data_IF_357639555119
#
_entry.id   IF_357639555119
#
_cell.length_a   1.000
_cell.length_b   1.000
_cell.length_c   1.000
_cell.angle_alpha   90.00
_cell.angle_beta   90.00
_cell.angle_gamma   90.00
#
_symmetry.space_group_name_H-M   'P 1'
#
loop_
_entity.id
_entity.type
_entity.pdbx_description
1 polymer ?
#
# COMPACT_ATOMS: atom_id res chain seq x y z
N UNK A 1 -2.25 -8.52 -12.67
CA UNK A 1 -3.01 -7.51 -12.25
C UNK A 1 -2.00 -6.38 -13.04
N UNK A 2 -2.65 -5.29 -13.28
CA UNK A 2 -2.41 -3.30 -13.55
C UNK A 2 -2.38 -2.79 -12.70
N UNK A 3 -1.82 -1.63 -12.64
CA UNK A 3 -2.11 -0.74 -11.59
C UNK A 3 -3.56 -0.22 -12.05
N UNK A 4 -4.12 -0.14 -13.11
CA UNK A 4 -5.42 0.18 -13.57
C UNK A 4 -6.20 -0.91 -12.54
N UNK A 5 -5.96 -1.67 -12.90
CA UNK A 5 -7.43 -3.16 -11.49
C UNK A 5 -6.71 -2.80 -10.39
N UNK A 6 -5.68 -2.38 -9.97
CA UNK A 6 -5.59 -2.49 -8.57
C UNK A 6 -6.28 -0.72 -8.06
N UNK A 7 -6.10 -0.11 -8.93
CA UNK A 7 -7.07 0.98 -8.77
C UNK A 7 -8.67 1.13 -8.87
N UNK A 8 -9.40 0.47 -9.67
CA UNK A 8 -10.09 -0.45 -9.71
C UNK A 8 -11.14 -0.98 -8.46
N UNK A 9 -10.14 -1.82 -8.00
CA UNK A 9 -10.54 -2.26 -7.43
C UNK A 9 -10.73 -1.50 -5.86
N UNK A 10 -9.56 -0.71 -5.16
CA UNK A 10 -9.43 0.41 -4.21
C UNK A 10 -10.49 1.45 -4.49
N UNK A 11 -11.00 1.79 -5.49
CA UNK A 11 -12.01 2.81 -5.84
C UNK A 11 -13.75 1.89 -5.52
N UNK A 12 -13.62 0.49 -5.64
CA UNK A 12 -14.60 -0.69 -5.27
C UNK A 12 -14.87 -0.79 -3.66
N UNK A 13 -13.33 -0.67 -3.34
CA UNK A 13 -13.80 -0.69 -1.69
C UNK A 13 -14.23 0.52 -0.77
N UNK A 14 -14.88 -0.20 -0.23
CA UNK A 14 -16.01 1.07 0.50
C UNK A 14 -14.84 2.34 1.85
N UNK A 15 -14.08 1.87 2.15
CA UNK A 15 -13.43 2.53 3.47
C UNK A 15 -11.72 2.01 2.59
N UNK A 16 -10.39 2.79 3.02
CA UNK A 16 -9.50 2.79 2.76
C UNK A 16 -9.00 2.83 4.27
N UNK A 17 -7.91 1.89 4.73
CA UNK A 17 -7.41 2.38 6.22
C UNK A 17 -6.03 2.93 5.95
N UNK A 18 -5.97 4.59 6.48
CA UNK A 18 -5.01 5.35 6.60
C UNK A 18 -4.01 5.45 7.62
N UNK A 19 -2.98 5.16 7.84
CA UNK A 19 -2.20 4.92 8.73
C UNK A 19 -0.87 6.53 8.95
N UNK A 20 -0.54 7.02 9.68
CA UNK A 20 0.92 8.03 10.28
C UNK A 20 1.25 8.00 11.21
N UNK A 21 2.08 9.37 11.63
CA UNK A 21 2.55 8.71 12.57
C UNK A 21 2.59 10.04 13.39
N UNK A 22 2.45 10.49 14.57
CA UNK A 22 2.31 11.48 15.71
C UNK A 22 3.38 12.13 15.81
N UNK A 23 3.27 13.58 16.20
CA UNK A 23 4.69 13.83 17.51
C UNK A 23 5.40 13.19 18.08
N UNK A 24 5.13 11.77 18.98
CA UNK A 24 5.77 10.96 19.80
C UNK A 24 6.16 9.59 18.88
N UNK A 25 6.04 9.64 17.53
CA UNK A 25 6.75 8.71 16.64
C UNK A 25 5.16 7.47 16.55
N UNK A 26 4.15 8.11 17.63
CA UNK A 26 3.59 6.72 17.55
C UNK A 26 2.10 6.74 16.60
N UNK A 27 2.27 5.35 16.18
CA UNK A 27 0.92 5.21 14.80
C UNK A 27 -0.46 5.15 15.29
N UNK A 28 -1.10 6.18 13.95
CA UNK A 28 -2.33 6.45 13.99
C UNK A 28 -2.85 5.78 13.05
N UNK A 29 -4.18 5.17 13.08
CA UNK A 29 -4.86 4.72 11.89
C UNK A 29 -6.23 5.34 12.08
N UNK A 30 -6.97 5.51 11.12
CA UNK A 30 -8.29 5.87 10.34
C UNK A 30 -8.76 5.43 9.44
N UNK A 31 -9.93 5.14 9.02
CA UNK A 31 -10.82 5.37 7.86
C UNK A 31 -10.88 6.24 6.48
N UNK A 32 -10.64 6.58 5.54
CA UNK A 32 -10.64 7.51 4.47
C UNK A 32 -12.15 7.03 3.85
N UNK A 33 -13.21 7.40 3.17
CA UNK A 33 -14.25 7.30 2.64
C UNK A 33 -14.03 7.87 1.72
N UNK A 34 -13.92 9.46 1.87
CA UNK A 34 -14.84 10.58 1.03
C UNK A 34 -12.89 10.64 0.10
N UNK A 35 -12.89 9.72 -1.30
CA UNK A 35 -11.39 10.04 -1.89
C UNK A 35 -11.77 9.57 -3.51
N UNK A 36 -11.25 10.59 -4.13
CA UNK A 36 -11.25 9.84 -5.60
C UNK A 36 -10.13 9.95 -5.93
N UNK A 37 -9.97 9.13 -7.15
CA UNK A 37 -8.39 8.84 -7.64
C UNK A 37 -8.94 10.07 -9.68
N UNK A 38 -7.70 10.63 -9.93
CA UNK A 38 -7.47 10.87 -11.08
C UNK A 38 -6.19 10.20 -11.79
N UNK A 39 -6.28 9.31 -12.73
CA UNK A 39 -5.52 8.72 -12.94
C UNK A 39 -5.19 7.51 -12.22
N UNK A 40 -3.83 8.09 -11.74
CA UNK A 40 -2.80 7.30 -10.77
C UNK A 40 -3.01 8.00 -9.13
N UNK A 41 -3.13 9.58 -8.87
CA UNK A 41 -3.25 10.38 -8.19
C UNK A 41 -4.75 9.98 -7.70
N UNK A 42 -4.42 9.79 -5.98
CA UNK A 42 -5.46 10.05 -5.16
C UNK A 42 -5.79 11.11 -4.75
N UNK A 43 -6.77 11.58 -4.39
CA UNK A 43 -6.97 12.97 -3.91
C UNK A 43 -7.96 12.16 -2.71
N UNK A 44 -7.96 12.76 -1.53
CA UNK A 44 -9.02 12.86 -0.17
C UNK A 44 -9.27 14.24 0.83
N UNK A 45 -10.22 14.13 1.15
CA UNK A 45 -10.64 15.56 2.03
C UNK A 45 -10.56 15.12 3.84
N UNK A 46 -9.75 16.25 4.40
CA UNK A 46 -10.47 16.31 6.14
C UNK A 46 -10.73 17.53 6.57
N UNK A 47 -11.22 17.88 7.84
CA UNK A 47 -11.04 19.13 8.07
C UNK A 47 -9.46 19.12 9.04
N UNK A 48 -9.34 20.60 8.81
CA UNK A 48 -8.19 21.57 8.85
C UNK A 48 -8.08 21.24 10.36
N UNK A 49 -8.84 21.00 11.73
CA UNK A 49 -8.57 21.02 13.40
C UNK A 49 -8.41 19.53 13.56
N UNK A 50 -8.65 18.40 12.80
CA UNK A 50 -8.04 17.32 13.39
C UNK A 50 -6.69 17.23 13.56
N UNK A 51 -6.44 16.15 14.35
CA UNK A 51 -4.57 15.65 14.33
C UNK A 51 -4.39 14.75 13.03
N UNK A 52 -4.99 14.45 12.57
CA UNK A 52 -4.97 13.84 11.26
C UNK A 52 -4.14 15.13 10.25
N UNK A 53 -4.42 16.07 10.39
CA UNK A 53 -4.30 17.11 9.58
C UNK A 53 -2.11 17.48 10.01
N UNK A 54 -1.82 17.85 11.73
CA UNK A 54 -0.79 17.76 12.18
C UNK A 54 0.01 16.87 12.10
N UNK A 55 -0.36 15.48 11.72
CA UNK A 55 0.29 14.30 11.96
C UNK A 55 1.03 14.17 10.44
N UNK A 56 0.07 14.48 9.59
CA UNK A 56 0.94 15.17 8.33
C UNK A 56 1.66 15.42 7.73
N UNK A 57 1.57 16.92 8.44
CA UNK A 57 2.07 18.29 8.34
C UNK A 57 3.48 17.84 9.16
N UNK A 58 3.67 16.80 9.83
CA UNK A 58 4.91 16.72 11.09
C UNK A 58 5.47 15.62 10.17
N UNK A 59 5.38 14.51 9.74
CA UNK A 59 5.55 14.01 8.93
C UNK A 59 4.87 13.09 7.75
N UNK A 60 5.17 13.70 6.67
CA UNK A 60 4.25 13.32 5.27
C UNK A 60 4.45 11.48 4.81
N UNK A 61 4.94 11.02 5.64
CA UNK A 61 4.79 9.20 5.33
C UNK A 61 3.44 8.83 5.83
N UNK A 62 2.88 8.16 4.79
CA UNK A 62 1.99 7.10 5.05
C UNK A 62 1.61 5.82 4.94
N UNK A 63 1.11 5.03 5.12
CA UNK A 63 0.37 3.89 4.57
C UNK A 63 -1.02 3.54 4.33
N UNK A 64 -1.53 3.43 3.43
CA UNK A 64 -3.09 2.43 3.22
C UNK A 64 -3.04 1.42 2.82
N UNK A 65 -4.03 0.89 3.14
CA UNK A 65 -4.47 -0.51 2.79
C UNK A 65 -5.93 -0.56 2.46
N UNK A 66 -6.87 -1.26 1.54
CA UNK A 66 -7.34 -1.60 0.86
C UNK A 66 -7.36 -3.21 0.86
N UNK A 67 -8.77 -3.94 1.90
CA UNK A 67 -8.56 -5.08 1.64
C UNK A 67 -10.09 -5.68 0.90
N UNK A 68 -10.51 -6.27 0.00
CA UNK A 68 -11.43 -7.05 -0.61
C UNK A 68 -11.30 -8.22 0.12
N UNK A 69 -12.98 -8.31 1.15
CA UNK A 69 -12.47 -9.98 2.03
C UNK A 69 -13.63 -10.92 0.99
N UNK A 70 -13.89 -10.42 0.33
CA UNK A 70 -14.35 -11.55 -0.99
C UNK A 70 -13.84 -12.33 -2.10
N UNK A 71 -12.50 -11.73 -2.23
CA UNK A 71 -11.66 -12.08 -3.10
C UNK A 71 -10.64 -12.19 -2.39
N UNK A 72 -10.40 -12.02 -1.02
CA UNK A 72 -8.99 -12.24 -0.71
C UNK A 72 -7.43 -11.37 -1.18
N UNK A 73 -8.06 -10.38 -1.56
CA UNK A 73 -7.34 -9.46 -2.02
C UNK A 73 -6.74 -8.08 -1.16
N UNK A 74 -5.55 -7.89 -1.70
CA UNK A 74 -4.92 -7.07 -0.38
C UNK A 74 -4.57 -5.90 -1.35
N UNK A 75 -4.82 -4.38 -1.10
CA UNK A 75 -3.77 -3.62 -1.97
C UNK A 75 -3.21 -2.64 -1.04
N UNK A 76 -2.16 -2.54 -0.69
CA UNK A 76 -1.46 -1.75 -0.06
C UNK A 76 -0.62 -0.60 -0.48
N UNK A 77 -0.56 0.52 -0.58
CA UNK A 77 -0.27 1.60 -0.47
C UNK A 77 1.20 2.19 0.39
N UNK A 78 2.31 2.28 0.30
CA UNK A 78 3.21 3.29 1.16
C UNK A 78 3.69 4.71 0.27
N UNK A 79 3.91 5.61 0.46
CA UNK A 79 3.95 6.99 -0.21
C UNK A 79 4.16 7.91 0.91
N UNK A 80 4.14 9.46 -0.07
CA UNK A 80 4.27 10.36 0.34
C UNK A 80 2.81 11.48 0.43
N UNK A 81 2.30 11.61 1.50
CA UNK A 81 1.32 12.95 1.62
C UNK A 81 1.69 14.36 1.43
N UNK A 82 0.40 14.81 0.12
CA UNK A 82 0.70 16.20 -0.06
C UNK A 82 -0.44 17.22 0.27
N UNK A 83 -0.04 18.12 0.74
CA UNK A 83 -1.56 19.15 0.79
C UNK A 83 -1.94 19.75 -0.69
N UNK A 84 -2.77 19.81 -1.52
CA UNK A 84 -2.74 20.43 -2.86
C UNK A 84 -2.59 21.99 -2.63
N UNK A 85 -2.06 22.63 -4.08
CA UNK A 85 -2.10 23.98 -4.01
C UNK A 85 -3.27 24.90 -3.68
N UNK A 86 -3.31 26.00 -3.06
CA UNK A 86 -4.41 26.69 -2.46
C UNK A 86 -5.48 27.29 -3.94
N UNK A 87 -4.54 26.92 -4.98
CA UNK A 87 -5.50 27.04 -6.26
C UNK A 87 -6.29 25.77 -6.85
N UNK A 88 -5.95 24.45 -6.41
CA UNK A 88 -6.50 23.30 -6.40
C UNK A 88 -7.59 22.81 -5.09
N UNK A 89 -7.04 23.70 -4.33
CA UNK A 89 -8.24 23.18 -2.91
C UNK A 89 -9.86 23.05 -3.75
N UNK A 90 -10.29 24.02 -4.59
CA UNK A 90 -11.40 24.73 -4.28
C UNK A 90 -12.42 23.19 -5.68
N UNK A 91 -11.50 23.38 -6.76
CA UNK A 91 -11.54 22.37 -8.09
C UNK A 91 -11.98 20.69 -7.19
N UNK A 92 -10.47 20.26 -6.44
CA UNK A 92 -10.67 19.19 -6.10
C UNK A 92 -11.69 18.92 -5.26
N UNK A 93 -11.88 19.95 -4.11
CA UNK A 93 -13.06 19.57 -3.27
C UNK A 93 -14.40 19.09 -3.72
N UNK A 94 -14.45 20.40 -4.45
CA UNK A 94 -16.09 20.63 -5.57
C UNK A 94 -15.97 18.93 -6.19
N UNK A 95 -14.90 18.49 -6.79
CA UNK A 95 -15.03 16.69 -7.24
C UNK A 95 -15.52 15.57 -6.22
N UNK A 96 -14.59 16.01 -4.86
CA UNK A 96 -15.42 15.08 -4.01
C UNK A 96 -16.58 15.19 -3.64
N UNK A 97 -16.87 16.67 -3.10
CA UNK A 97 -18.56 16.56 -2.72
C UNK A 97 -19.63 16.03 -3.95
N UNK A 98 -19.29 15.82 -5.35
CA UNK A 98 -20.08 16.01 -6.47
C UNK A 98 -19.89 14.39 -6.34
N UNK A 99 -18.69 13.56 -6.20
CA UNK A 99 -18.70 11.52 -5.63
C UNK A 99 -19.70 11.64 -4.89
N UNK A 100 -19.14 12.09 -3.45
CA UNK A 100 -19.75 12.13 -2.32
C UNK A 100 -20.69 13.25 -1.92
N UNK A 101 -22.16 12.95 -1.97
CA UNK A 101 -23.12 13.70 -1.91
C UNK A 101 -23.45 13.97 -0.34
N UNK A 102 -23.28 13.04 0.52
CA UNK A 102 -23.30 13.08 1.70
C UNK A 102 -22.85 14.05 2.73
N UNK A 103 -21.36 14.27 2.10
CA UNK A 103 -20.39 15.16 2.72
C UNK A 103 -21.08 16.70 3.08
N UNK A 104 -22.72 17.00 2.06
CA UNK A 104 -23.20 17.81 2.24
C UNK A 104 -24.04 17.96 3.84
N UNK A 105 -24.33 16.50 4.35
CA UNK A 105 -24.97 16.74 5.59
C UNK A 105 -24.04 16.62 6.20
N UNK A 106 -22.50 16.31 6.75
CA UNK A 106 -21.63 16.66 7.53
C UNK A 106 -21.13 17.66 7.60
N UNK A 107 -20.80 18.77 6.54
CA UNK A 107 -20.43 20.24 6.00
C UNK A 107 -20.92 20.96 5.44
N UNK A 108 -22.84 21.38 5.76
CA UNK A 108 -23.42 22.11 5.12
C UNK A 108 -22.31 23.62 4.44
N UNK A 109 -23.02 23.43 3.96
CA UNK A 109 -23.23 25.61 3.15
C UNK A 109 -21.82 25.56 3.46
N UNK A 110 -21.62 26.85 4.23
CA UNK A 110 -19.91 27.20 4.07
C UNK A 110 -19.26 26.57 4.74
N UNK A 111 -19.42 25.75 5.88
CA UNK A 111 -18.91 24.91 6.69
C UNK A 111 -17.78 24.03 5.80
N UNK A 112 -18.35 23.21 4.77
CA UNK A 112 -17.35 23.03 3.66
C UNK A 112 -16.11 23.73 3.95
N UNK A 113 -15.22 24.85 3.67
CA UNK A 113 -14.57 25.72 3.93
C UNK A 113 -13.39 25.60 4.82
N UNK A 114 -13.91 24.60 6.23
CA UNK A 114 -12.79 24.03 7.02
C UNK A 114 -12.32 22.59 6.01
N UNK A 115 -12.82 22.42 5.15
CA UNK A 115 -11.99 20.63 4.47
C UNK A 115 -10.62 21.53 4.15
N UNK A 116 -9.60 20.82 4.15
CA UNK A 116 -8.22 20.51 3.17
C UNK A 116 -7.76 19.31 2.66
N UNK A 117 -7.51 19.53 1.08
CA UNK A 117 -7.41 18.62 0.45
C UNK A 117 -6.11 18.08 0.33
N UNK A 118 -5.84 16.68 0.28
CA UNK A 118 -4.51 16.16 0.18
C UNK A 118 -4.40 15.46 -0.96
N UNK A 119 -2.91 14.98 -1.61
CA UNK A 119 -3.13 14.12 -2.94
C UNK A 119 -2.17 13.68 -2.35
N UNK A 120 -1.92 12.33 -2.62
CA UNK A 120 -0.76 10.98 -2.86
C UNK A 120 -0.63 10.91 -4.45
N UNK A 121 0.40 11.18 -4.64
CA UNK A 121 1.30 10.81 -6.16
C UNK A 121 2.29 9.83 -6.29
N UNK A 122 2.77 9.95 -5.44
CA UNK A 122 4.43 9.00 -5.57
C UNK A 122 4.48 8.10 -4.47
N UNK A 123 4.30 7.37 -4.77
CA UNK A 123 4.13 6.35 -4.10
C UNK A 123 4.33 4.20 -4.60
N UNK A 124 4.44 3.76 -3.57
CA UNK A 124 4.43 2.03 -4.31
C UNK A 124 3.58 1.27 -3.62
N UNK A 125 2.98 0.91 -4.47
CA UNK A 125 1.85 -0.11 -4.35
C UNK A 125 2.22 -1.57 -4.43
N UNK A 126 1.39 -2.52 -3.53
CA UNK A 126 1.46 -4.06 -3.86
C UNK A 126 0.18 -4.40 -3.87
N UNK A 127 0.06 -5.29 -4.49
CA UNK A 127 -0.87 -6.23 -4.53
C UNK A 127 -0.84 -7.41 -4.20
N UNK A 128 -1.32 -8.45 -3.35
CA UNK A 128 -1.36 -9.39 -2.69
C UNK A 128 -2.51 -10.35 -2.48
N UNK A 129 -2.51 -11.47 -2.48
CA UNK A 129 -3.87 -12.33 -2.67
C UNK A 129 -3.91 -13.47 -1.88
N UNK A 130 -4.55 -13.99 -1.36
CA UNK A 130 -4.20 -15.59 -0.93
C UNK A 130 -5.33 -16.69 -1.52
N UNK A 131 -6.27 -16.10 -2.80
CA UNK A 131 -7.15 -16.96 -3.41
C UNK A 131 -6.70 -17.64 -4.70
N UNK A 132 -5.33 -17.50 -4.89
CA UNK A 132 -4.40 -18.15 -5.46
C UNK A 132 -3.35 -19.32 -5.06
N UNK A 133 -3.30 -20.42 -5.16
CA UNK A 133 -2.21 -21.37 -4.84
C UNK A 133 -1.07 -21.87 -6.13
N UNK A 134 0.07 -21.63 -5.81
CA UNK A 134 0.64 -20.26 -4.49
C UNK A 134 0.26 -19.09 -4.99
N UNK A 135 0.44 -18.58 -3.62
CA UNK A 135 -0.29 -17.06 -3.55
C UNK A 135 0.37 -16.27 -4.77
N UNK A 136 -0.36 -14.82 -4.79
CA UNK A 136 0.21 -13.95 -5.52
C UNK A 136 0.85 -12.30 -5.08
N UNK A 137 1.81 -11.84 -5.47
CA UNK A 137 1.85 -10.76 -4.91
C UNK A 137 3.08 -10.05 -6.03
N UNK A 138 2.52 -8.72 -6.49
CA UNK A 138 3.28 -7.68 -7.29
C UNK A 138 3.15 -6.28 -6.70
N UNK A 139 4.36 -5.54 -7.39
CA UNK A 139 4.67 -4.25 -6.91
C UNK A 139 4.18 -3.47 -7.78
N UNK A 140 4.74 -2.32 -7.99
CA UNK A 140 4.35 -0.93 -9.02
C UNK A 140 4.71 0.13 -7.46
N UNK A 141 5.47 1.03 -8.55
CA UNK A 141 6.29 2.30 -8.77
C UNK A 141 5.19 3.42 -9.07
N UNK A 142 4.79 3.98 -8.39
CA UNK A 142 3.70 5.28 -9.37
C UNK A 142 4.51 6.66 -9.09
N UNK A 143 4.44 7.46 -10.26
CA UNK A 143 4.89 8.82 -9.87
C UNK A 143 6.67 8.13 -9.85
N UNK A 144 7.31 9.56 -9.03
CA UNK A 144 8.69 9.43 -9.33
C UNK A 144 9.38 8.89 -7.88
N UNK A 145 8.63 7.27 -7.69
CA UNK A 145 9.29 6.84 -7.04
C UNK A 145 10.21 5.07 -7.53
N UNK A 146 10.85 4.57 -6.65
CA UNK A 146 11.71 3.28 -6.84
C UNK A 146 10.44 2.12 -6.36
N UNK A 147 10.40 0.73 -6.87
CA UNK A 147 10.12 -0.21 -5.87
C UNK A 147 10.73 -0.66 -5.08
N UNK A 148 10.34 -0.33 -3.47
CA UNK A 148 10.91 -1.46 -2.68
C UNK A 148 10.56 -2.54 -2.43
N UNK A 149 11.41 -3.50 -2.79
CA UNK A 149 11.04 -5.01 -3.09
C UNK A 149 11.58 -5.54 -1.16
N UNK A 150 11.00 -6.84 -1.02
CA UNK A 150 11.33 -7.13 0.11
C UNK A 150 10.94 -8.73 0.19
N UNK A 151 11.72 -9.35 0.45
CA UNK A 151 11.98 -11.03 0.61
C UNK A 151 13.14 -11.73 1.19
N UNK A 152 13.42 -12.81 0.75
CA UNK A 152 14.73 -13.57 0.61
C UNK A 152 15.48 -13.94 -0.86
N UNK A 153 16.84 -13.92 -1.04
CA UNK A 153 17.73 -14.33 -1.90
C UNK A 153 18.28 -15.21 -1.67
N UNK A 154 18.56 -16.36 -2.14
CA UNK A 154 19.71 -17.27 -2.25
C UNK A 154 20.64 -17.26 -2.65
N UNK A 155 21.96 -16.86 -1.79
CA UNK A 155 23.32 -16.87 -2.71
C UNK A 155 24.30 -17.54 -3.02
N UNK A 156 25.11 -17.31 -3.76
CA UNK A 156 26.25 -17.99 -4.19
C UNK A 156 26.78 -19.57 -3.29
N UNK A 157 26.69 -18.93 -2.01
CA UNK A 157 26.96 -20.07 -0.56
C UNK A 157 26.20 -21.30 -0.94
N UNK A 158 25.39 -21.34 -1.59
CA UNK A 158 24.50 -22.25 -1.74
C UNK A 158 24.92 -23.15 -2.16
N UNK A 159 25.00 -25.04 -1.34
CA UNK A 159 25.46 -25.93 -1.47
C UNK A 159 24.36 -26.92 -2.69
N UNK A 160 23.11 -26.69 -2.90
CA UNK A 160 22.03 -27.32 -3.43
C UNK A 160 21.67 -28.12 -2.48
N UNK A 161 21.57 -28.42 -1.56
CA UNK A 161 20.98 -29.60 -0.34
C UNK A 161 19.42 -29.92 -0.33
N UNK A 162 18.88 -28.71 -0.88
CA UNK A 162 17.38 -28.97 -0.81
C UNK A 162 16.31 -28.26 -0.16
N UNK A 163 16.86 -28.38 1.38
CA UNK A 163 16.23 -27.81 2.68
C UNK A 163 15.66 -26.60 2.68
N UNK A 164 15.53 -25.85 1.46
CA UNK A 164 14.84 -24.57 1.55
C UNK A 164 13.79 -25.08 1.14
N UNK A 165 13.60 -25.86 -0.21
CA UNK A 165 12.65 -26.27 -1.34
C UNK A 165 11.74 -27.12 -0.29
N UNK A 166 12.71 -28.07 0.46
CA UNK A 166 11.48 -29.00 1.40
C UNK A 166 10.62 -28.07 2.34
N UNK A 167 10.74 -26.72 2.95
CA UNK A 167 10.29 -26.15 4.00
C UNK A 167 9.60 -25.24 3.75
N UNK A 168 9.47 -25.13 2.40
CA UNK A 168 8.42 -24.11 1.89
C UNK A 168 7.23 -23.83 1.18
N UNK A 169 6.26 -23.28 2.42
CA UNK A 169 4.90 -24.06 2.37
C UNK A 169 4.09 -23.53 0.99
N UNK A 170 4.42 -22.34 -0.30
CA UNK A 170 3.77 -22.76 -0.92
C UNK A 170 5.01 -23.16 -2.42
N UNK A 171 5.60 -24.01 -2.16
CA UNK A 171 6.14 -24.72 -3.06
C UNK A 171 7.01 -23.87 -4.21
N UNK A 172 7.47 -22.92 -3.99
CA UNK A 172 7.90 -21.74 -5.12
C UNK A 172 9.62 -21.56 -4.92
N UNK A 173 10.37 -22.50 -4.14
CA UNK A 173 11.93 -22.61 -4.98
C UNK A 173 12.02 -23.51 -5.95
N UNK A 174 12.66 -22.80 -6.62
CA UNK A 174 12.99 -24.03 -7.94
C UNK A 174 14.63 -24.23 -8.00
N UNK A 175 14.97 -25.60 -8.06
CA UNK A 175 16.25 -26.08 -8.09
C UNK A 175 17.19 -25.65 -9.10
N UNK A 176 18.44 -25.51 -8.65
CA UNK A 176 19.41 -24.57 -8.94
C UNK A 176 20.72 -24.51 -8.55
N UNK A 177 21.93 -23.88 -9.10
CA UNK A 177 23.09 -23.71 -8.46
C UNK A 177 23.29 -21.88 -8.81
N UNK A 178 22.83 -21.04 -7.74
CA UNK A 178 22.10 -21.35 -6.23
C UNK A 178 20.54 -21.96 -6.74
N UNK A 179 20.01 -22.55 -5.98
CA UNK A 179 18.23 -22.30 -5.89
C UNK A 179 17.51 -20.94 -6.20
N UNK A 180 16.64 -20.74 -6.73
CA UNK A 180 15.79 -19.72 -7.11
C UNK A 180 14.09 -19.45 -6.11
N UNK A 181 14.62 -18.55 -5.50
CA UNK A 181 12.85 -18.16 -4.50
C UNK A 181 11.95 -17.39 -5.83
N UNK A 182 10.88 -17.97 -6.38
CA UNK A 182 9.86 -17.05 -7.31
C UNK A 182 9.47 -16.17 -6.39
N UNK A 183 9.50 -14.54 -6.51
CA UNK A 183 9.32 -13.83 -5.36
C UNK A 183 7.69 -13.52 -5.39
N UNK A 184 7.48 -13.57 -6.66
CA UNK A 184 6.04 -13.10 -7.22
C UNK A 184 4.88 -14.26 -6.39
N UNK A 185 5.49 -15.45 -5.69
CA UNK A 185 4.62 -16.51 -4.58
C UNK A 185 5.37 -16.49 -3.35
N UNK A 186 6.07 -15.65 -2.96
CA UNK A 186 6.60 -15.93 -1.91
C UNK A 186 6.21 -15.26 -0.84
N UNK A 187 5.98 -16.08 0.41
CA UNK A 187 4.89 -15.45 1.52
C UNK A 187 6.05 -14.73 2.19
N UNK A 188 7.12 -14.47 2.49
CA UNK A 188 7.97 -13.76 3.18
C UNK A 188 8.49 -14.50 4.49
N UNK A 189 8.04 -15.74 4.98
CA UNK A 189 7.68 -16.38 5.75
C UNK A 189 8.59 -16.46 6.70
N UNK A 190 10.14 -16.77 5.73
CA UNK A 190 11.36 -16.84 6.56
C UNK A 190 11.98 -18.38 6.73
N UNK A 191 10.77 -18.77 6.58
CA UNK A 191 10.94 -20.48 7.02
C UNK A 191 12.20 -21.14 6.03
N UNK A 192 12.95 -20.84 4.80
CA UNK A 192 13.74 -21.07 4.36
C UNK A 192 14.74 -20.62 4.91
N UNK A 193 15.06 -19.02 5.49
CA UNK A 193 16.12 -18.57 5.75
C UNK A 193 16.56 -19.31 7.01
N UNK A 194 15.87 -20.13 8.14
CA UNK A 194 16.03 -20.61 9.17
C UNK A 194 16.08 -21.42 9.58
N UNK A 195 15.90 -22.73 8.01
CA UNK A 195 16.21 -23.51 7.50
C UNK A 195 17.46 -23.59 6.79
N UNK A 196 18.42 -22.84 6.76
CA UNK A 196 19.29 -23.03 5.88
C UNK A 196 20.69 -23.19 6.15
N UNK A 197 21.43 -24.83 6.05
CA UNK A 197 22.46 -25.13 7.05
C UNK A 197 23.76 -24.43 6.78
N UNK A 198 24.09 -23.63 5.79
CA UNK A 198 24.61 -23.09 5.31
C UNK A 198 24.71 -21.50 5.27
N UNK A 199 23.46 -20.90 5.87
CA UNK A 199 23.19 -19.33 6.03
C UNK A 199 23.25 -18.76 4.33
N UNK A 200 22.92 -19.47 3.50
CA UNK A 200 22.87 -18.88 2.11
C UNK A 200 22.08 -17.87 1.53
N UNK A 201 20.71 -18.16 2.64
CA UNK A 201 19.73 -16.92 2.05
C UNK A 201 19.87 -16.25 2.95
N UNK A 202 19.70 -14.56 1.80
CA UNK A 202 19.52 -13.51 2.98
C UNK A 202 18.41 -13.03 2.54
N UNK A 203 17.93 -12.10 3.41
CA UNK A 203 16.81 -10.76 3.69
C UNK A 203 17.69 -9.67 2.48
N UNK A 204 16.30 -9.15 1.99
CA UNK A 204 16.77 -7.96 0.93
C UNK A 204 15.66 -6.88 0.81
#
# INVERSE_FOLDING_TARGET
MTIEDCIKKLIKIDSLQIATVDKNGSPQIRVISARIFNNTTMYFLTAKGKSFVKEMENNRNIAIIGFDEKENDMIRITGIVEKVSQEEQLKWRNKIYETYPYLENVYPNETKNINVIYKIENYNMEYFTLSTHPITRQYFAIGNTKIKFKGFKIGNECISCGTCKTVCPQNVITEGTPFVIQQEHCLHCGNCFDNCPVNAIKEF
#
